data_IF_020025888557
#
_entry.id   IF_020025888557
#
_cell.length_a   1.000
_cell.length_b   1.000
_cell.length_c   1.000
_cell.angle_alpha   90.00
_cell.angle_beta   90.00
_cell.angle_gamma   90.00
#
_symmetry.space_group_name_H-M   'P 1'
#
loop_
_entity.id
_entity.type
_entity.pdbx_description
1 polymer ?
#
# COMPACT_ATOMS: atom_id res chain seq x y z
N UNK A 1 36.23 -56.19 40.62
CA UNK A 1 36.19 -56.51 39.41
C UNK A 1 36.81 -55.45 38.32
N UNK A 2 37.65 -55.52 38.17
CA UNK A 2 38.10 -54.09 37.64
C UNK A 2 38.50 -54.54 35.83
N UNK A 3 38.59 -55.25 35.56
CA UNK A 3 39.18 -56.34 34.04
C UNK A 3 37.80 -55.71 33.43
N UNK A 4 36.77 -55.69 33.31
CA UNK A 4 35.45 -55.40 32.14
C UNK A 4 35.15 -54.18 32.26
N UNK A 5 35.76 -53.20 33.11
CA UNK A 5 35.35 -51.47 32.52
C UNK A 5 37.17 -51.28 31.57
N UNK A 6 37.53 -52.25 31.44
CA UNK A 6 38.86 -51.50 30.65
C UNK A 6 38.83 -52.30 29.25
N UNK A 7 38.21 -52.77 29.48
CA UNK A 7 37.80 -53.70 27.94
C UNK A 7 36.62 -52.50 27.27
N UNK A 8 35.55 -52.01 27.76
CA UNK A 8 34.84 -51.27 27.06
C UNK A 8 35.37 -50.07 26.57
N UNK A 9 36.34 -49.46 27.39
CA UNK A 9 36.73 -48.53 27.01
C UNK A 9 38.22 -48.60 26.19
N UNK A 10 38.59 -49.83 25.62
CA UNK A 10 39.18 -50.00 24.66
C UNK A 10 38.72 -49.61 23.08
N UNK A 11 37.36 -50.75 23.29
CA UNK A 11 36.33 -50.81 22.12
C UNK A 11 36.14 -49.52 21.54
N UNK A 12 36.14 -48.35 22.26
CA UNK A 12 35.38 -46.93 21.79
C UNK A 12 36.42 -46.23 21.07
N UNK A 13 38.03 -46.42 21.21
CA UNK A 13 39.12 -45.89 20.45
C UNK A 13 39.28 -46.09 19.25
N UNK A 14 38.78 -46.93 19.03
CA UNK A 14 39.37 -48.12 17.58
C UNK A 14 37.76 -47.43 16.02
N UNK A 15 37.20 -47.08 16.67
CA UNK A 15 36.05 -46.54 15.80
C UNK A 15 35.91 -45.20 14.91
N UNK A 16 37.50 -44.39 15.23
CA UNK A 16 37.03 -42.80 14.74
C UNK A 16 37.96 -42.95 13.57
N UNK A 17 37.57 -43.52 12.22
CA UNK A 17 38.16 -42.97 10.75
C UNK A 17 37.41 -41.56 11.06
N UNK A 18 38.73 -40.32 10.24
CA UNK A 18 38.22 -39.21 9.98
C UNK A 18 36.95 -39.36 8.55
N UNK A 19 35.95 -39.00 9.04
CA UNK A 19 35.55 -38.58 7.91
C UNK A 19 35.88 -37.33 7.17
N UNK A 20 36.11 -37.59 5.28
CA UNK A 20 36.86 -36.48 4.31
C UNK A 20 34.93 -35.91 4.90
N UNK A 21 36.02 -34.56 5.12
CA UNK A 21 35.18 -33.23 5.15
C UNK A 21 34.64 -33.14 3.68
N UNK A 22 33.53 -33.04 3.64
CA UNK A 22 32.48 -32.85 2.40
C UNK A 22 33.06 -31.36 2.16
N UNK A 23 33.92 -30.81 1.36
CA UNK A 23 33.68 -28.89 0.86
C UNK A 23 31.95 -28.54 0.81
N UNK A 24 31.76 -27.69 1.14
CA UNK A 24 30.67 -27.19 0.39
C UNK A 24 30.84 -27.07 -0.90
N UNK A 25 30.68 -27.21 -1.79
CA UNK A 25 30.10 -27.22 -3.21
C UNK A 25 28.58 -26.58 -3.59
N UNK A 26 29.26 -25.05 -3.10
CA UNK A 26 28.12 -24.45 -3.87
C UNK A 26 26.99 -25.10 -5.02
N UNK A 27 26.21 -25.73 -4.57
CA UNK A 27 25.21 -26.06 -5.25
C UNK A 27 24.09 -24.93 -5.97
N UNK A 28 25.15 -24.22 -7.06
CA UNK A 28 24.78 -23.47 -7.75
C UNK A 28 23.50 -24.29 -9.03
N UNK A 29 21.99 -24.37 -8.40
CA UNK A 29 21.05 -24.83 -8.85
C UNK A 29 21.20 -24.53 -10.31
N UNK A 30 21.68 -25.05 -10.94
CA UNK A 30 21.76 -24.72 -12.63
C UNK A 30 20.47 -24.81 -13.27
N UNK A 31 19.41 -23.38 -12.98
CA UNK A 31 18.29 -22.81 -13.73
C UNK A 31 18.24 -23.80 -14.90
N UNK A 32 16.93 -24.46 -15.64
CA UNK A 32 17.28 -25.22 -16.69
C UNK A 32 17.02 -24.14 -17.81
N UNK A 33 18.37 -24.65 -18.23
CA UNK A 33 18.21 -23.63 -20.01
C UNK A 33 16.78 -23.60 -20.53
N UNK A 34 16.77 -22.37 -20.90
CA UNK A 34 15.53 -21.74 -21.67
C UNK A 34 16.28 -22.86 -23.44
N UNK A 35 14.88 -23.53 -23.88
CA UNK A 35 15.58 -23.73 -25.46
C UNK A 35 15.79 -22.73 -26.44
N UNK A 36 15.88 -22.92 -27.39
CA UNK A 36 16.12 -21.83 -28.64
C UNK A 36 15.50 -21.51 -29.18
N UNK A 37 14.81 -19.62 -29.24
CA UNK A 37 13.73 -19.41 -30.14
C UNK A 37 12.42 -19.66 -28.98
N UNK A 38 12.59 -19.56 -27.52
CA UNK A 38 11.70 -19.55 -26.40
C UNK A 38 11.98 -18.62 -25.71
N UNK A 39 10.69 -17.45 -24.82
CA UNK A 39 10.84 -16.86 -24.12
C UNK A 39 11.74 -17.22 -21.99
N UNK A 40 12.32 -16.91 -21.85
CA UNK A 40 12.90 -17.00 -20.47
C UNK A 40 11.73 -16.61 -19.69
N UNK A 41 11.07 -17.53 -18.52
CA UNK A 41 10.22 -17.06 -17.78
C UNK A 41 10.87 -16.13 -16.50
N UNK A 42 12.05 -16.26 -16.19
CA UNK A 42 12.45 -15.13 -15.80
C UNK A 42 12.76 -13.74 -16.04
N UNK A 43 13.10 -13.65 -17.17
CA UNK A 43 13.23 -12.58 -17.92
C UNK A 43 12.11 -11.62 -17.68
N UNK A 44 10.60 -12.73 -18.07
CA UNK A 44 9.40 -12.05 -17.60
C UNK A 44 9.56 -11.19 -16.27
N UNK A 45 9.41 -12.44 -15.56
CA UNK A 45 9.33 -12.33 -13.93
C UNK A 45 10.04 -11.08 -13.56
N UNK A 46 11.20 -10.88 -14.05
CA UNK A 46 12.04 -9.67 -13.66
C UNK A 46 11.35 -8.44 -14.43
N UNK A 47 10.58 -8.28 -15.79
CA UNK A 47 10.30 -7.29 -16.20
C UNK A 47 8.98 -6.69 -15.35
N UNK A 48 8.35 -7.89 -14.70
CA UNK A 48 6.66 -7.26 -14.01
C UNK A 48 7.56 -6.44 -12.44
N UNK A 49 8.37 -7.74 -12.03
CA UNK A 49 8.89 -7.07 -10.87
C UNK A 49 9.13 -5.51 -10.65
N UNK A 50 10.13 -5.19 -11.54
CA UNK A 50 10.80 -4.31 -12.05
C UNK A 50 9.80 -3.14 -11.95
N UNK A 51 9.00 -3.23 -12.47
CA UNK A 51 7.64 -2.35 -13.26
C UNK A 51 6.62 -1.68 -12.09
N UNK A 52 6.62 -3.47 -11.31
CA UNK A 52 5.49 -3.35 -10.21
C UNK A 52 6.46 -2.42 -8.78
N UNK A 53 7.66 -2.47 -8.80
CA UNK A 53 8.66 -1.52 -7.76
C UNK A 53 8.57 -0.08 -8.45
N UNK A 54 8.22 0.27 -9.84
CA UNK A 54 7.83 1.93 -9.87
C UNK A 54 6.56 2.41 -9.59
N UNK A 55 5.63 1.36 -9.52
CA UNK A 55 4.34 1.85 -9.77
C UNK A 55 3.96 2.20 -8.00
N UNK A 56 4.72 1.30 -6.83
CA UNK A 56 4.50 1.23 -5.94
C UNK A 56 5.43 2.27 -5.08
N UNK A 57 6.24 2.59 -5.90
CA UNK A 57 7.37 3.95 -5.21
C UNK A 57 6.64 4.85 -4.55
N UNK A 58 5.51 5.43 -4.99
CA UNK A 58 4.78 6.55 -4.03
C UNK A 58 3.83 6.01 -3.18
N UNK A 59 3.72 4.51 -3.20
CA UNK A 59 2.91 4.31 -1.48
C UNK A 59 3.63 5.00 0.08
N UNK A 60 2.73 5.26 0.83
CA UNK A 60 3.26 5.09 2.24
C UNK A 60 4.28 4.01 2.75
N UNK A 61 4.89 4.44 3.30
CA UNK A 61 6.07 3.31 3.69
C UNK A 61 6.84 2.77 3.41
N UNK A 62 7.04 1.26 4.13
CA UNK A 62 8.08 0.44 3.02
C UNK A 62 7.44 -0.52 2.45
N UNK A 63 7.67 -0.31 1.17
CA UNK A 63 6.97 -1.56 0.23
C UNK A 63 7.33 -2.79 -0.39
N UNK A 64 7.08 -3.52 -0.60
CA UNK A 64 7.53 -4.82 -0.81
C UNK A 64 6.76 -5.78 -1.74
N UNK A 65 7.68 -5.98 -3.00
CA UNK A 65 6.66 -6.80 -4.39
C UNK A 65 7.26 -7.96 -4.47
N UNK A 66 6.35 -9.28 -4.57
CA UNK A 66 6.65 -10.21 -4.84
C UNK A 66 5.79 -11.01 -6.37
N UNK A 67 6.39 -11.38 -7.13
CA UNK A 67 5.75 -12.02 -8.35
C UNK A 67 6.28 -13.11 -8.29
N UNK A 68 4.74 -14.27 -8.59
CA UNK A 68 4.69 -15.59 -8.61
C UNK A 68 5.22 -16.12 -10.27
N UNK A 69 5.87 -17.62 -10.28
CA UNK A 69 6.39 -18.15 -11.40
C UNK A 69 4.76 -18.80 -11.70
N UNK A 70 4.19 -18.52 -12.25
CA UNK A 70 3.05 -19.45 -13.14
C UNK A 70 3.64 -18.99 -14.72
N UNK A 71 3.72 -19.37 -15.47
CA UNK A 71 3.91 -19.04 -16.89
C UNK A 71 3.48 -20.78 -17.52
N UNK A 72 2.45 -19.89 -19.08
CA UNK A 72 2.82 -21.14 -19.75
C UNK A 72 4.05 -21.21 -20.47
N UNK A 73 4.11 -22.50 -20.58
CA UNK A 73 5.49 -23.11 -21.21
C UNK A 73 5.45 -22.88 -22.88
N UNK A 74 6.68 -22.44 -23.39
CA UNK A 74 6.49 -22.66 -25.14
C UNK A 74 6.43 -21.08 -25.73
N UNK A 75 6.74 -19.78 -25.03
CA UNK A 75 6.42 -18.61 -25.33
C UNK A 75 7.29 -17.98 -26.40
N UNK A 76 7.10 -17.46 -27.47
CA UNK A 76 7.99 -17.09 -28.33
C UNK A 76 9.12 -16.21 -27.95
N UNK A 77 10.69 -16.58 -28.19
CA UNK A 77 11.42 -14.65 -27.55
C UNK A 77 10.90 -13.93 -28.19
N UNK A 78 10.92 -12.77 -27.17
CA UNK A 78 9.90 -11.30 -27.07
C UNK A 78 11.60 -10.49 -27.22
N UNK A 79 11.88 -9.90 -28.25
CA UNK A 79 12.54 -8.88 -28.03
C UNK A 79 12.42 -7.73 -27.14
N UNK A 80 11.08 -7.14 -26.72
CA UNK A 80 10.62 -6.09 -25.72
C UNK A 80 9.72 -6.70 -25.19
N UNK A 81 9.96 -6.60 -24.22
CA UNK A 81 8.64 -7.15 -22.99
C UNK A 81 7.79 -5.84 -22.06
N UNK A 82 6.72 -5.57 -22.53
CA UNK A 82 6.10 -4.42 -22.23
C UNK A 82 4.88 -5.24 -20.64
N UNK A 83 5.56 -4.55 -19.48
CA UNK A 83 4.53 -4.68 -18.79
C UNK A 83 3.47 -3.43 -18.41
N UNK A 84 2.37 -4.35 -17.74
CA UNK A 84 1.51 -2.97 -17.60
C UNK A 84 0.59 -3.91 -16.43
N UNK A 85 -0.29 -2.84 -15.62
CA UNK A 85 -1.43 -2.87 -15.06
C UNK A 85 -2.57 -3.54 -15.44
N UNK A 86 -3.56 -4.64 -15.89
CA UNK A 86 -5.00 -4.66 -16.09
C UNK A 86 -5.69 -3.82 -15.59
N UNK A 87 -6.41 -3.25 -15.80
CA UNK A 87 -7.79 -2.27 -16.02
C UNK A 87 -8.68 -2.76 -14.37
N UNK A 88 -8.65 -2.21 -13.53
CA UNK A 88 -9.13 -2.68 -12.17
C UNK A 88 -8.26 -3.03 -11.10
N UNK A 89 -6.66 -3.47 -11.49
CA UNK A 89 -5.83 -4.01 -10.54
C UNK A 89 -5.62 -2.76 -9.71
N UNK A 90 -5.27 -3.49 -8.28
CA UNK A 90 -5.20 -2.57 -6.83
C UNK A 90 -3.43 -2.54 -6.78
N UNK A 91 -2.60 -1.69 -6.82
CA UNK A 91 -1.37 -1.93 -6.38
C UNK A 91 -0.96 -2.18 -4.82
N UNK A 92 -1.65 -2.61 -4.46
CA UNK A 92 -1.11 -3.79 -3.50
C UNK A 92 -2.27 -4.11 -2.97
N UNK A 93 -1.64 -5.24 -1.99
CA UNK A 93 -2.41 -6.66 -1.56
C UNK A 93 -1.85 -7.64 -2.08
N UNK A 94 -3.01 -8.56 -2.85
CA UNK A 94 -2.99 -9.27 -4.40
C UNK A 94 -3.07 -8.61 -5.45
N UNK A 95 -2.14 -8.51 -6.80
CA UNK A 95 -2.77 -8.13 -7.59
C UNK A 95 -2.11 -8.66 -8.96
N UNK A 96 -2.41 -8.36 -9.85
CA UNK A 96 -2.20 -9.25 -11.26
C UNK A 96 -1.37 -8.16 -11.95
N UNK A 97 0.20 -8.60 -12.78
CA UNK A 97 0.71 -7.62 -13.56
C UNK A 97 0.48 -8.91 -15.08
N UNK A 98 0.19 -7.88 -16.03
CA UNK A 98 0.31 -8.65 -17.40
C UNK A 98 1.42 -7.71 -18.13
N UNK A 99 2.22 -8.91 -18.93
CA UNK A 99 3.13 -8.57 -19.79
C UNK A 99 3.03 -9.20 -21.06
N UNK A 100 3.03 -8.33 -22.11
CA UNK A 100 2.80 -8.65 -23.54
C UNK A 100 3.85 -8.67 -24.29
N UNK A 101 4.09 -8.72 -25.25
CA UNK A 101 5.44 -8.58 -26.20
C UNK A 101 4.66 -8.83 -27.55
N UNK A 102 5.06 -7.33 -28.58
CA UNK A 102 4.48 -6.40 -29.16
C UNK A 102 5.30 -7.46 -30.41
N UNK A 103 6.46 -8.42 -30.80
CA UNK A 103 6.63 -8.72 -31.72
C UNK A 103 6.12 -9.63 -32.80
N UNK A 104 6.76 -10.95 -33.32
CA UNK A 104 6.31 -11.31 -34.55
C UNK A 104 5.13 -12.56 -34.60
N UNK A 105 5.79 -12.79 -32.97
CA UNK A 105 4.55 -13.79 -32.43
C UNK A 105 4.20 -13.35 -31.03
N UNK A 106 2.91 -12.13 -31.37
CA UNK A 106 2.71 -11.77 -29.91
C UNK A 106 2.07 -12.63 -29.23
N UNK A 107 2.05 -12.08 -27.72
CA UNK A 107 1.62 -13.16 -26.47
C UNK A 107 1.06 -12.03 -25.60
N UNK A 108 0.44 -12.23 -24.49
CA UNK A 108 0.16 -11.74 -23.27
C UNK A 108 0.38 -13.08 -22.42
N UNK A 109 0.84 -12.94 -20.74
CA UNK A 109 0.82 -13.07 -19.52
C UNK A 109 0.42 -12.35 -18.65
N UNK A 110 -0.51 -13.27 -17.90
CA UNK A 110 -0.99 -12.62 -16.79
C UNK A 110 0.21 -13.45 -15.33
N UNK A 111 0.99 -12.45 -14.74
CA UNK A 111 1.65 -12.95 -13.60
C UNK A 111 0.57 -12.69 -11.68
N UNK A 112 0.67 -13.48 -11.10
CA UNK A 112 0.09 -13.03 -9.95
C UNK A 112 1.21 -12.25 -9.33
N UNK A 113 0.46 -11.43 -7.97
CA UNK A 113 1.59 -10.42 -7.81
C UNK A 113 0.90 -10.46 -6.00
N UNK A 114 1.78 -9.80 -5.52
CA UNK A 114 1.69 -9.66 -3.60
C UNK A 114 2.44 -8.58 -3.48
N UNK A 115 1.84 -7.34 -3.63
CA UNK A 115 2.59 -6.30 -2.80
C UNK A 115 1.98 -5.98 -0.90
N UNK A 116 3.17 -5.90 -0.56
CA UNK A 116 2.89 -5.55 1.29
C UNK A 116 3.46 -4.00 1.39
N UNK A 117 2.57 -3.71 1.91
CA UNK A 117 3.28 -2.14 2.46
C UNK A 117 2.99 -1.95 4.08
N UNK A 118 4.29 -2.08 4.74
CA UNK A 118 4.34 -1.92 6.19
C UNK A 118 4.54 0.01 6.38
N UNK A 119 3.68 0.36 7.07
CA UNK A 119 3.61 1.64 7.61
C UNK A 119 2.87 1.65 8.88
N UNK A 120 3.07 2.93 10.05
CA UNK A 120 2.76 3.25 10.86
C UNK A 120 1.07 3.59 10.75
N UNK A 121 0.05 2.86 11.31
CA UNK A 121 -1.16 3.41 11.49
C UNK A 121 -1.62 3.56 12.76
N UNK A 122 -2.75 4.14 13.20
CA UNK A 122 -3.32 5.23 14.45
C UNK A 122 -4.33 4.03 15.06
N UNK A 123 -4.64 3.66 16.11
CA UNK A 123 -5.53 2.76 16.81
C UNK A 123 -6.27 3.68 18.09
N UNK A 124 -7.74 2.94 18.05
CA UNK A 124 -7.98 3.47 19.43
C UNK A 124 -7.25 3.47 20.96
N UNK A 125 -7.00 4.59 21.63
CA UNK A 125 -6.04 4.46 22.92
C UNK A 125 -7.18 3.65 23.78
N UNK A 126 -8.54 4.17 23.62
CA UNK A 126 -9.69 4.05 24.88
C UNK A 126 -10.88 3.93 23.64
N UNK A 127 -12.04 3.33 24.10
CA UNK A 127 -13.22 3.46 23.78
C UNK A 127 -13.69 4.97 23.37
N UNK A 128 -14.23 5.31 22.39
CA UNK A 128 -14.83 6.48 21.74
C UNK A 128 -16.15 6.67 21.85
N UNK A 129 -17.44 7.41 21.95
CA UNK A 129 -18.69 7.58 22.03
C UNK A 129 -18.64 8.27 20.72
N UNK A 130 -19.37 8.12 19.80
CA UNK A 130 -20.95 8.62 18.76
C UNK A 130 -20.83 10.73 19.66
N UNK A 131 -19.98 11.29 18.32
CA UNK A 131 -20.30 12.76 18.58
C UNK A 131 -18.89 12.88 19.57
N UNK A 132 -18.33 12.13 19.79
CA UNK A 132 -16.88 12.68 20.74
C UNK A 132 -15.92 12.96 20.05
N UNK A 133 -15.43 14.25 20.00
CA UNK A 133 -13.97 14.72 19.72
C UNK A 133 -12.80 14.29 19.71
N UNK A 134 -12.24 13.74 18.98
CA UNK A 134 -10.51 12.89 19.26
C UNK A 134 -9.58 13.86 19.85
N UNK A 135 -9.01 13.60 20.24
CA UNK A 135 -7.74 14.61 20.65
C UNK A 135 -6.21 13.41 20.43
N UNK A 136 -5.48 13.75 20.55
CA UNK A 136 -3.81 13.48 20.46
C UNK A 136 -3.90 12.35 21.16
N UNK A 137 -4.36 12.45 22.69
CA UNK A 137 -4.15 11.22 23.50
C UNK A 137 -5.33 9.83 23.66
N UNK A 138 -5.96 9.59 22.17
CA UNK A 138 -6.95 9.27 21.88
C UNK A 138 -6.24 8.43 20.92
N UNK A 139 -5.30 8.26 20.58
CA UNK A 139 -4.37 8.07 19.53
C UNK A 139 -3.04 7.03 20.10
N UNK A 140 -3.32 5.71 19.20
CA UNK A 140 -2.13 4.97 19.94
C UNK A 140 -1.34 4.82 18.45
N UNK A 141 -0.11 5.05 17.72
CA UNK A 141 0.43 4.47 16.59
C UNK A 141 1.19 3.20 16.37
N UNK A 142 1.02 2.18 15.75
CA UNK A 142 1.34 0.47 15.77
C UNK A 142 2.12 0.66 13.97
N UNK A 143 2.60 -0.34 14.28
CA UNK A 143 3.46 -0.44 12.65
C UNK A 143 2.84 -1.93 12.31
N UNK A 144 2.55 -1.56 10.98
CA UNK A 144 1.78 -3.16 10.38
C UNK A 144 1.68 -3.23 9.29
N UNK A 145 1.34 -4.19 8.35
CA UNK A 145 0.83 -4.40 7.15
C UNK A 145 -0.80 -3.68 6.34
N UNK A 146 -0.57 -2.50 6.18
CA UNK A 146 -1.82 -1.89 5.54
C UNK A 146 -2.69 -2.59 4.91
N UNK A 147 -2.17 -3.74 3.93
CA UNK A 147 -2.70 -4.41 2.81
C UNK A 147 -3.73 -5.15 3.52
N UNK A 148 -3.78 -5.87 5.23
CA UNK A 148 -4.26 -6.92 5.59
C UNK A 148 -5.46 -5.91 6.47
N UNK A 149 -5.58 -4.41 6.87
CA UNK A 149 -6.32 -3.14 7.55
C UNK A 149 -7.29 -3.16 6.56
N UNK A 150 -8.50 -2.25 7.21
CA UNK A 150 -9.95 -1.82 6.31
C UNK A 150 -8.95 -0.60 5.30
N UNK A 151 -9.63 -0.45 4.06
CA UNK A 151 -9.48 0.47 3.71
C UNK A 151 -9.28 2.22 4.59
N UNK A 152 -9.11 3.08 3.81
CA UNK A 152 -9.24 4.23 4.61
C UNK A 152 -8.75 4.13 6.05
N UNK A 153 -8.02 3.12 6.61
CA UNK A 153 -7.26 3.68 7.96
C UNK A 153 -6.43 4.21 8.21
N UNK A 154 -6.41 5.26 8.72
CA UNK A 154 -5.87 6.64 8.92
C UNK A 154 -4.28 6.40 9.57
N UNK A 155 -3.69 6.98 8.87
CA UNK A 155 -1.72 6.99 8.51
C UNK A 155 -1.18 7.92 9.23
N UNK A 156 -2.03 9.07 9.28
CA UNK A 156 -0.97 10.29 9.36
C UNK A 156 -2.25 10.84 10.26
N UNK A 157 -1.80 11.20 11.62
CA UNK A 157 -2.48 11.60 13.28
C UNK A 157 -3.16 13.11 12.59
N UNK A 158 -2.64 13.60 12.12
CA UNK A 158 -3.26 15.38 11.66
C UNK A 158 -4.70 14.56 10.80
N UNK A 159 -5.27 13.68 10.93
CA UNK A 159 -6.70 13.53 9.80
C UNK A 159 -7.40 13.09 10.79
N UNK A 160 -7.16 12.81 12.38
CA UNK A 160 -8.14 12.13 13.23
C UNK A 160 -7.99 13.12 14.30
N UNK A 161 -7.27 13.79 14.86
CA UNK A 161 -6.92 14.83 15.99
C UNK A 161 -7.92 16.32 15.11
N UNK A 162 -8.84 16.35 16.38
CA UNK A 162 -9.83 16.98 16.41
C UNK A 162 -11.45 16.47 15.84
N UNK A 163 -11.01 16.03 14.90
CA UNK A 163 -12.45 15.20 14.35
C UNK A 163 -13.06 14.70 15.23
N UNK A 164 -14.67 14.48 14.43
CA UNK A 164 -15.97 14.11 16.12
C UNK A 164 -15.68 12.47 15.00
N UNK A 165 -16.13 11.69 15.91
CA UNK A 165 -16.57 9.85 15.51
C UNK A 165 -18.10 9.85 15.09
N UNK A 166 -18.27 9.32 14.04
CA UNK A 166 -19.38 9.16 13.81
C UNK A 166 -20.36 7.96 14.66
N UNK A 167 -19.49 6.66 14.59
CA UNK A 167 -19.82 5.87 15.42
C UNK A 167 -19.06 5.37 16.53
N UNK A 168 -19.06 4.31 17.29
CA UNK A 168 -18.66 3.84 18.36
C UNK A 168 -17.58 3.47 18.11
N UNK A 169 -16.35 3.65 18.27
CA UNK A 169 -14.79 3.02 17.75
C UNK A 169 -14.25 2.66 19.47
N UNK A 170 -14.09 1.23 19.23
CA UNK A 170 -13.66 0.44 20.33
C UNK A 170 -12.16 0.45 20.56
N UNK A 171 -12.13 0.68 21.81
CA UNK A 171 -10.64 0.45 22.16
C UNK A 171 -9.19 -0.90 21.16
N UNK A 172 -8.34 -0.07 21.04
CA UNK A 172 -7.11 -1.18 20.35
C UNK A 172 -7.64 -0.86 18.36
N UNK A 173 -8.88 -0.90 17.96
CA UNK A 173 -9.53 -0.63 16.54
C UNK A 173 -9.38 0.34 15.77
N UNK A 174 -8.27 -0.02 14.40
CA UNK A 174 -7.64 0.82 13.67
C UNK A 174 -8.66 2.24 13.33
N UNK A 175 -8.01 3.27 13.54
CA UNK A 175 -8.86 4.67 13.14
C UNK A 175 -9.08 4.32 11.72
N UNK A 176 -10.43 4.47 11.38
CA UNK A 176 -10.59 4.81 9.81
C UNK A 176 -11.07 6.14 9.80
N UNK A 177 -11.14 7.08 8.04
CA UNK A 177 -11.56 8.32 7.88
C UNK A 177 -13.09 8.42 7.84
N UNK A 178 -13.65 7.36 7.42
CA UNK A 178 -14.80 7.01 7.34
C UNK A 178 -15.93 6.96 8.42
N UNK A 179 -15.01 6.58 9.38
CA UNK A 179 -15.73 6.60 10.86
C UNK A 179 -15.58 8.23 11.76
N UNK A 180 -14.85 8.79 11.01
CA UNK A 180 -14.40 10.65 11.66
C UNK A 180 -15.20 11.15 10.44
N UNK A 181 -15.47 12.57 11.02
CA UNK A 181 -16.01 13.39 10.84
C UNK A 181 -14.82 14.52 11.18
N UNK A 182 -14.31 15.04 9.87
CA UNK A 182 -13.15 15.96 10.29
C UNK A 182 -13.92 17.21 10.84
N UNK A 183 -13.49 18.12 11.74
CA UNK A 183 -13.05 19.33 12.34
C UNK A 183 -13.14 20.39 10.99
N UNK A 184 -12.31 20.35 10.08
CA UNK A 184 -11.87 20.71 8.91
C UNK A 184 -13.06 20.57 7.94
N UNK A 185 -14.46 19.71 8.20
CA UNK A 185 -15.32 19.50 7.33
C UNK A 185 -16.18 20.70 7.43
N UNK A 186 -17.03 21.16 5.59
CA UNK A 186 -17.98 21.93 5.60
C UNK A 186 -19.17 21.15 5.52
N UNK A 187 -20.16 21.85 6.06
CA UNK A 187 -21.48 21.03 6.45
C UNK A 187 -22.90 21.75 5.46
N UNK A 188 -23.29 21.54 4.72
CA UNK A 188 -24.28 21.77 3.96
C UNK A 188 -25.18 23.13 4.70
N UNK A 189 -25.14 24.39 4.06
CA UNK A 189 -25.84 25.47 4.91
C UNK A 189 -24.85 26.40 5.81
N UNK A 190 -24.01 25.83 5.96
CA UNK A 190 -22.32 26.28 6.31
C UNK A 190 -22.38 27.50 5.72
N UNK A 191 -22.21 28.78 6.03
CA UNK A 191 -20.83 29.69 5.67
C UNK A 191 -19.76 29.80 5.35
N UNK A 192 -19.30 30.18 4.31
CA UNK A 192 -17.75 29.82 3.88
C UNK A 192 -17.52 30.86 3.35
N UNK A 193 -16.13 31.00 3.69
CA UNK A 193 -15.26 32.05 2.70
C UNK A 193 -14.41 31.36 1.46
N UNK A 194 -15.16 32.08 0.48
CA UNK A 194 -14.98 31.00 -0.80
C UNK A 194 -13.26 32.18 -1.18
N UNK A 195 -12.18 31.56 -1.52
CA UNK A 195 -11.14 32.09 -2.15
C UNK A 195 -10.79 32.12 -3.22
N UNK A 196 -10.29 32.57 -4.47
CA UNK A 196 -10.19 32.22 -5.84
C UNK A 196 -8.07 33.50 -5.25
N UNK A 197 -7.43 32.43 -5.82
CA UNK A 197 -5.81 33.12 -5.77
C UNK A 197 -5.11 33.13 -6.93
N UNK A 198 -4.74 33.70 -7.71
CA UNK A 198 -4.31 33.51 -8.94
C UNK A 198 -2.93 34.17 -8.75
N UNK A 199 -2.19 34.32 -9.91
CA UNK A 199 -0.50 35.01 -10.01
C UNK A 199 -0.72 36.74 -9.70
N UNK A 200 -0.51 36.93 -8.39
CA UNK A 200 -0.45 38.17 -7.85
C UNK A 200 -1.80 38.71 -7.62
N UNK A 201 -2.78 38.26 -7.40
CA UNK A 201 -4.10 38.38 -6.31
C UNK A 201 -5.04 37.48 -5.71
N UNK A 202 -5.22 37.74 -5.19
CA UNK A 202 -6.72 36.70 -3.95
C UNK A 202 -7.67 37.61 -3.89
N UNK A 203 -9.02 36.75 -4.36
CA UNK A 203 -9.91 37.67 -3.69
C UNK A 203 -10.83 36.69 -2.85
N UNK A 204 -11.40 36.88 -1.72
CA UNK A 204 -12.52 36.56 -1.07
C UNK A 204 -13.47 36.86 -0.51
N UNK A 205 -14.30 36.24 -1.01
CA UNK A 205 -16.23 36.23 -0.88
C UNK A 205 -16.97 35.42 0.23
N UNK A 206 -18.05 36.24 0.63
CA UNK A 206 -18.68 34.87 1.57
C UNK A 206 -19.72 33.95 0.92
N UNK A 207 -20.07 33.15 1.09
CA UNK A 207 -20.91 31.54 0.34
C UNK A 207 -21.54 31.08 1.57
N UNK A 208 -22.70 30.13 0.91
CA UNK A 208 -22.82 29.23 1.65
C UNK A 208 -23.20 27.70 1.36
N UNK A 209 -22.64 26.76 1.63
CA UNK A 209 -22.47 25.29 1.09
C UNK A 209 -23.46 24.83 0.81
N UNK A 210 -23.37 24.25 -0.26
CA UNK A 210 -24.46 23.69 -0.21
C UNK A 210 -24.82 21.89 -0.38
N UNK A 211 -23.64 21.44 0.35
CA UNK A 211 -23.81 19.76 0.61
C UNK A 211 -22.62 19.83 1.77
N UNK A 212 -22.47 19.01 2.06
CA UNK A 212 -21.29 18.19 3.29
C UNK A 212 -20.03 18.13 2.58
N UNK A 213 -18.50 18.63 2.70
CA UNK A 213 -17.72 18.05 1.89
C UNK A 213 -16.42 18.21 3.15
N UNK A 214 -15.51 17.06 2.43
CA UNK A 214 -14.45 16.86 3.61
C UNK A 214 -13.22 17.99 3.17
N UNK A 215 -11.94 18.35 3.47
CA UNK A 215 -10.82 18.96 3.06
C UNK A 215 -10.14 18.46 1.47
N UNK A 216 -9.87 19.10 0.84
CA UNK A 216 -9.14 18.46 -0.49
C UNK A 216 -10.90 17.77 -1.55
N UNK A 217 -12.28 17.87 -0.72
CA UNK A 217 -12.78 17.33 -1.86
C UNK A 217 -13.75 18.92 -2.32
N UNK A 218 -14.44 18.78 -3.49
CA UNK A 218 -15.07 19.84 -4.41
C UNK A 218 -16.45 20.06 -3.35
N UNK A 219 -17.06 21.52 -3.38
CA UNK A 219 -18.19 21.62 -2.48
C UNK A 219 -18.72 22.74 -2.96
N UNK A 220 -20.44 22.46 -3.74
CA UNK A 220 -20.88 23.74 -4.56
C UNK A 220 -21.09 24.62 -2.95
N UNK A 221 -20.74 26.11 -3.54
CA UNK A 221 -21.44 27.26 -2.93
C UNK A 221 -22.24 28.19 -3.37
N UNK A 222 -23.13 28.84 -2.76
CA UNK A 222 -24.14 29.81 -2.93
C UNK A 222 -23.76 31.16 -2.74
N UNK A 223 -23.01 31.78 -3.60
CA UNK A 223 -22.58 33.20 -3.02
C UNK A 223 -23.93 34.34 -3.27
N UNK A 224 -23.67 35.61 -2.38
CA UNK A 224 -24.65 36.44 -1.81
C UNK A 224 -25.13 36.79 -3.28
N UNK A 225 -24.41 36.79 -4.18
CA UNK A 225 -25.53 37.24 -5.56
C UNK A 225 -26.08 36.34 -5.83
N UNK A 226 -26.60 34.80 -5.70
CA UNK A 226 -27.36 33.87 -5.58
C UNK A 226 -26.98 33.19 -6.85
N UNK A 227 -25.29 33.53 -7.57
CA UNK A 227 -24.54 32.82 -8.21
C UNK A 227 -24.09 31.03 -7.62
N UNK A 228 -24.00 29.95 -7.91
CA UNK A 228 -23.38 28.65 -7.71
C UNK A 228 -21.94 28.66 -8.04
N UNK A 229 -20.91 28.19 -7.13
CA UNK A 229 -19.50 28.26 -7.79
C UNK A 229 -18.89 26.72 -7.38
N UNK A 230 -18.26 26.08 -7.89
CA UNK A 230 -17.82 24.94 -7.37
C UNK A 230 -16.20 25.30 -6.29
N UNK A 231 -16.08 24.79 -5.81
CA UNK A 231 -15.29 24.89 -4.81
C UNK A 231 -14.37 23.89 -4.51
N UNK A 232 -13.37 23.82 -4.04
CA UNK A 232 -12.67 22.89 -2.90
C UNK A 232 -12.11 22.97 -1.35
N UNK A 233 -12.99 22.48 -0.66
CA UNK A 233 -12.28 22.88 0.69
C UNK A 233 -11.20 22.38 1.45
N UNK A 234 -10.59 23.67 2.16
CA UNK A 234 -9.17 23.42 2.30
C UNK A 234 -9.22 23.41 4.28
N UNK A 235 -10.28 24.20 4.40
CA UNK A 235 -10.50 23.97 6.12
C UNK A 235 -11.92 24.06 6.29
N UNK A 236 -12.29 24.48 7.86
CA UNK A 236 -13.76 24.28 8.35
C UNK A 236 -14.26 25.24 7.90
N UNK A 237 -14.06 26.53 7.53
CA UNK A 237 -14.79 27.83 7.11
C UNK A 237 -13.99 28.49 5.85
N UNK A 238 -12.98 27.90 5.13
CA UNK A 238 -12.27 28.29 3.42
C UNK A 238 -12.44 27.13 2.85
N UNK A 239 -12.81 27.62 1.69
CA UNK A 239 -13.17 26.95 0.21
C UNK A 239 -12.00 27.80 -0.87
N UNK A 240 -11.86 26.72 -1.82
CA UNK A 240 -11.04 27.75 -3.12
C UNK A 240 -11.27 27.37 -4.42
N UNK A 241 -11.64 28.12 -4.99
CA UNK A 241 -11.91 27.70 -6.66
C UNK A 241 -10.91 28.04 -7.23
N UNK A 242 -10.63 26.60 -7.76
CA UNK A 242 -9.30 26.17 -8.53
C UNK A 242 -9.35 27.37 -9.90
N UNK A 243 -8.55 28.07 -10.34
CA UNK A 243 -8.34 28.54 -11.68
C UNK A 243 -7.87 28.18 -12.33
#
# INVERSE_FOLDING_TARGET
QPAFAARMAAARAASALPAPRATPGSANAAQPATPPGQQDPESIRRAALAFLQQQIAGLPGKTTATVTTAFPRGLAACTTLEPFMPTGARLWGRTTVGVRCAGERPWTVYLQAKVTVQATYYVAARQIAPGEPLSAADLVARDGDLTVLPLAVITDPAQAIGSTALARISAGLPLRQDLLKSAASVSAGQTVRVVAAGPGFTISAEGSALANAAPGQSVRVRMAAGQIVTAIVKDAGTVEIPL
#
